data_IF_650097631990
#
_entry.id   IF_650097631990
#
_cell.length_a   1.000
_cell.length_b   1.000
_cell.length_c   1.000
_cell.angle_alpha   90.00
_cell.angle_beta   90.00
_cell.angle_gamma   90.00
#
_symmetry.space_group_name_H-M   'P 1'
#
loop_
_entity.id
_entity.type
_entity.pdbx_description
1 polymer ?
#
# COMPACT_ATOMS: atom_id res chain seq x y z
N UNK A 1 -53.61 66.24 -14.78
CA UNK A 1 -54.78 65.49 -14.59
C UNK A 1 -54.24 64.23 -13.94
N UNK A 2 -55.19 63.69 -13.07
CA UNK A 2 -54.94 62.80 -11.53
C UNK A 2 -55.03 61.48 -11.74
N UNK A 3 -53.95 60.75 -10.98
CA UNK A 3 -53.64 59.28 -10.65
C UNK A 3 -54.71 58.63 -10.10
N UNK A 4 -54.89 57.41 -9.83
CA UNK A 4 -54.70 56.81 -8.62
C UNK A 4 -53.95 55.39 -8.63
N UNK A 5 -52.58 55.27 -7.65
CA UNK A 5 -53.02 53.93 -5.96
C UNK A 5 -52.32 52.74 -7.32
N UNK A 6 -51.65 51.79 -6.87
CA UNK A 6 -51.19 50.16 -6.66
C UNK A 6 -51.95 49.72 -5.75
N UNK A 7 -52.31 48.28 -5.72
CA UNK A 7 -51.36 47.35 -4.99
C UNK A 7 -51.05 45.84 -5.10
N UNK A 8 -49.84 45.49 -5.07
CA UNK A 8 -49.30 44.50 -4.26
C UNK A 8 -50.07 43.02 -5.12
N UNK A 9 -49.11 41.89 -5.94
CA UNK A 9 -49.38 40.40 -5.55
C UNK A 9 -47.65 40.02 -5.90
N UNK A 10 -47.18 38.73 -4.75
CA UNK A 10 -46.17 38.05 -5.68
C UNK A 10 -46.10 37.17 -6.57
N UNK A 11 -45.61 36.42 -7.21
CA UNK A 11 -45.15 35.38 -7.52
C UNK A 11 -43.91 34.65 -8.09
N UNK A 12 -42.94 33.84 -7.60
CA UNK A 12 -42.29 33.53 -7.96
C UNK A 12 -42.38 32.30 -8.83
N UNK A 13 -41.52 32.59 -9.72
CA UNK A 13 -41.40 31.58 -11.10
C UNK A 13 -40.08 30.72 -10.61
N UNK A 14 -40.35 29.54 -10.13
CA UNK A 14 -39.50 28.51 -10.13
C UNK A 14 -38.85 27.81 -10.91
N UNK A 15 -37.59 28.00 -11.18
CA UNK A 15 -36.48 27.04 -12.22
C UNK A 15 -36.40 25.49 -11.72
N UNK A 16 -36.85 25.66 -13.11
CA UNK A 16 -37.02 23.68 -12.97
C UNK A 16 -35.88 23.08 -12.41
N UNK A 17 -35.57 22.27 -11.25
CA UNK A 17 -34.35 21.24 -11.34
C UNK A 17 -34.46 19.87 -12.37
N UNK A 18 -33.84 19.32 -13.06
CA UNK A 18 -33.98 18.28 -13.60
C UNK A 18 -33.89 16.99 -12.85
N UNK A 19 -34.92 16.42 -12.52
CA UNK A 19 -35.06 15.41 -11.91
C UNK A 19 -34.71 13.86 -13.00
N UNK A 20 -33.80 12.78 -12.88
CA UNK A 20 -33.78 12.19 -13.10
C UNK A 20 -34.65 10.85 -12.84
N UNK A 21 -35.62 10.57 -13.83
CA UNK A 21 -35.90 9.54 -13.82
C UNK A 21 -35.54 8.02 -14.36
N UNK A 22 -35.79 6.67 -13.72
CA UNK A 22 -35.48 6.04 -14.78
C UNK A 22 -36.64 4.43 -15.32
N UNK A 23 -36.19 4.20 -15.97
CA UNK A 23 -37.43 3.10 -16.05
C UNK A 23 -37.76 3.09 -17.66
N UNK A 24 -37.04 2.21 -18.41
CA UNK A 24 -38.38 1.15 -19.08
C UNK A 24 -37.56 -0.45 -19.81
N UNK A 25 -38.83 -1.64 -18.99
CA UNK A 25 -38.46 -2.74 -19.23
C UNK A 25 -38.77 -3.10 -20.63
N UNK A 26 -38.37 -3.88 -21.21
CA UNK A 26 -38.86 -5.34 -21.85
C UNK A 26 -38.51 -6.53 -21.75
N UNK A 27 -39.57 -7.47 -21.58
CA UNK A 27 -39.56 -9.13 -20.62
C UNK A 27 -39.91 -9.55 -22.13
N UNK A 28 -39.80 -10.61 -22.39
CA UNK A 28 -39.92 -11.92 -23.21
C UNK A 28 -38.91 -11.67 -24.22
N UNK A 29 -38.40 -13.41 -25.10
CA UNK A 29 -39.00 -14.69 -24.39
C UNK A 29 -38.31 -15.70 -24.91
N UNK A 30 -38.85 -17.25 -24.53
CA UNK A 30 -38.15 -18.09 -23.90
C UNK A 30 -38.02 -19.13 -25.22
N UNK A 31 -36.94 -19.71 -25.33
CA UNK A 31 -37.25 -20.96 -25.99
C UNK A 31 -35.80 -22.31 -25.83
N UNK A 32 -35.96 -23.23 -24.96
CA UNK A 32 -35.12 -24.64 -24.81
C UNK A 32 -35.89 -25.34 -25.75
N UNK A 33 -35.26 -26.46 -26.34
CA UNK A 33 -35.58 -27.67 -26.63
C UNK A 33 -34.33 -29.01 -25.43
N UNK A 34 -35.26 -29.72 -25.17
CA UNK A 34 -34.81 -31.22 -24.47
C UNK A 34 -34.20 -31.66 -25.46
N UNK A 35 -33.25 -32.40 -25.36
CA UNK A 35 -32.99 -34.24 -26.02
C UNK A 35 -32.68 -35.15 -24.42
N UNK A 36 -32.97 -36.29 -24.15
CA UNK A 36 -32.89 -37.49 -24.02
C UNK A 36 -32.39 -38.08 -24.59
N UNK A 37 -31.22 -39.11 -24.40
CA UNK A 37 -31.71 -40.65 -23.43
C UNK A 37 -29.98 -41.53 -23.10
N UNK A 38 -29.98 -41.75 -21.79
CA UNK A 38 -29.57 -43.44 -21.99
C UNK A 38 -28.22 -43.68 -22.07
N UNK A 39 -27.24 -44.61 -22.03
CA UNK A 39 -27.11 -45.63 -20.47
C UNK A 39 -25.74 -46.07 -20.08
N UNK A 40 -25.42 -46.11 -19.34
CA UNK A 40 -25.00 -47.61 -17.93
C UNK A 40 -23.95 -48.13 -18.43
N UNK A 41 -22.97 -48.08 -17.35
CA UNK A 41 -22.23 -49.59 -17.09
C UNK A 41 -21.01 -49.57 -16.74
N UNK A 42 -19.48 -49.60 -16.55
CA UNK A 42 -19.38 -50.64 -15.65
C UNK A 42 -17.94 -50.49 -15.02
N UNK A 43 -17.81 -50.66 -13.69
CA UNK A 43 -16.54 -50.76 -13.40
C UNK A 43 -15.96 -52.66 -13.68
N UNK A 44 -15.13 -53.10 -13.68
CA UNK A 44 -14.58 -53.65 -12.25
C UNK A 44 -13.40 -53.67 -12.07
N UNK A 45 -12.44 -54.24 -10.82
CA UNK A 45 -11.41 -54.23 -9.76
C UNK A 45 -9.80 -54.73 -10.37
N UNK A 46 -9.49 -54.15 -9.64
CA UNK A 46 -7.68 -55.21 -9.08
C UNK A 46 -6.56 -55.71 -9.52
N UNK A 47 -5.72 -55.77 -9.48
CA UNK A 47 -4.44 -56.61 -9.71
C UNK A 47 -3.37 -56.31 -9.20
N UNK A 48 -2.68 -55.52 -8.19
CA UNK A 48 -1.72 -56.24 -7.74
C UNK A 48 -0.63 -57.08 -8.56
N UNK A 49 0.73 -56.25 -8.39
CA UNK A 49 2.26 -56.99 -8.29
C UNK A 49 3.05 -55.88 -7.41
N UNK A 50 3.72 -56.79 -7.25
CA UNK A 50 5.06 -56.40 -6.37
C UNK A 50 6.54 -56.41 -6.71
N UNK A 51 6.94 -55.41 -6.83
CA UNK A 51 8.71 -55.47 -5.68
C UNK A 51 9.45 -54.36 -6.61
N UNK A 52 10.63 -53.48 -5.66
CA UNK A 52 11.20 -54.02 -4.80
C UNK A 52 11.90 -52.24 -4.82
N UNK A 53 12.62 -52.32 -3.22
CA UNK A 53 13.07 -51.70 -2.35
C UNK A 53 14.29 -50.40 -2.81
N UNK A 54 13.85 -49.11 -2.80
CA UNK A 54 15.86 -48.61 -2.44
C UNK A 54 15.40 -47.68 -1.20
N UNK A 55 15.88 -47.80 -0.05
CA UNK A 55 15.58 -46.97 1.20
C UNK A 55 17.44 -46.41 1.11
N UNK A 56 17.79 -45.29 1.57
CA UNK A 56 18.91 -45.11 2.44
C UNK A 56 18.49 -44.33 3.56
N UNK A 57 18.87 -44.52 4.49
CA UNK A 57 18.81 -43.77 6.03
C UNK A 57 19.66 -43.14 6.28
N UNK A 58 19.07 -42.11 7.06
CA UNK A 58 20.02 -41.80 8.39
C UNK A 58 21.04 -42.47 9.14
N UNK A 59 22.31 -42.61 9.35
CA UNK A 59 22.95 -42.87 10.52
C UNK A 59 23.36 -41.76 11.52
N UNK A 60 22.60 -41.82 12.91
CA UNK A 60 23.53 -41.05 13.84
C UNK A 60 24.11 -42.02 14.50
N UNK A 61 25.68 -41.47 15.12
CA UNK A 61 26.57 -42.91 15.89
C UNK A 61 26.79 -41.98 17.14
N UNK A 62 26.50 -43.33 18.23
CA UNK A 62 26.57 -42.97 19.80
C UNK A 62 28.04 -42.73 20.16
N UNK A 63 28.07 -42.22 21.37
CA UNK A 63 29.11 -42.53 21.97
C UNK A 63 29.30 -43.98 23.30
N UNK A 64 30.25 -44.22 23.29
CA UNK A 64 30.59 -44.63 24.71
C UNK A 64 31.54 -44.10 25.70
N UNK A 65 31.91 -43.80 26.84
CA UNK A 65 31.67 -44.79 27.97
C UNK A 65 32.21 -44.11 29.51
N UNK A 66 32.05 -45.18 30.09
CA UNK A 66 31.69 -45.03 31.90
C UNK A 66 32.58 -45.31 32.82
N UNK A 67 32.88 -44.50 33.77
CA UNK A 67 33.63 -44.95 34.90
C UNK A 67 34.05 -43.58 35.93
N UNK A 68 33.97 -43.34 37.31
CA UNK A 68 33.98 -44.39 38.53
C UNK A 68 33.84 -43.88 39.79
N UNK A 69 33.21 -44.00 40.81
CA UNK A 69 32.70 -43.47 42.09
C UNK A 69 34.03 -43.40 43.15
N UNK A 70 34.21 -42.41 43.83
CA UNK A 70 35.10 -42.38 45.22
C UNK A 70 34.11 -41.51 46.34
N UNK A 71 34.16 -42.11 47.87
CA UNK A 71 33.76 -41.09 48.48
C UNK A 71 35.06 -40.60 49.55
N UNK A 72 34.90 -39.56 50.64
CA UNK A 72 35.15 -39.39 51.22
C UNK A 72 35.58 -37.77 51.69
N UNK A 73 34.79 -37.72 52.94
CA UNK A 73 35.11 -36.86 54.20
C UNK A 73 36.00 -35.69 54.49
N UNK A 74 35.25 -34.16 54.96
CA UNK A 74 35.43 -32.95 55.31
C UNK A 74 36.91 -33.14 56.67
N UNK A 75 37.74 -32.01 57.24
CA UNK A 75 37.49 -31.29 57.92
C UNK A 75 37.86 -29.74 57.92
N UNK A 76 36.93 -28.71 59.23
CA UNK A 76 37.73 -27.55 59.47
C UNK A 76 37.98 -26.35 58.58
N UNK A 77 36.95 -25.40 59.19
CA UNK A 77 37.37 -23.94 58.90
C UNK A 77 38.69 -23.01 59.87
N UNK A 78 38.94 -21.58 59.00
CA UNK A 78 39.72 -21.06 60.12
C UNK A 78 38.96 -19.75 58.57
N UNK A 79 38.04 -18.92 59.81
CA UNK A 79 38.14 -17.66 59.04
C UNK A 79 38.62 -16.80 59.96
N UNK A 80 39.51 -15.65 59.10
CA UNK A 80 40.50 -14.45 59.23
C UNK A 80 39.70 -13.16 58.96
N UNK A 81 38.79 -12.61 59.77
CA UNK A 81 38.06 -11.72 59.74
C UNK A 81 39.25 -10.45 60.22
N UNK A 82 39.75 -9.63 59.26
CA UNK A 82 39.96 -8.53 59.62
C UNK A 82 39.34 -7.23 59.01
N UNK A 83 39.26 -6.16 59.75
CA UNK A 83 38.27 -5.16 59.74
C UNK A 83 38.74 -3.59 58.45
N UNK A 84 37.29 -3.01 58.03
CA UNK A 84 37.48 -2.19 57.22
C UNK A 84 38.65 -1.18 57.36
N UNK A 85 39.31 -0.29 56.55
CA UNK A 85 39.59 1.01 56.37
C UNK A 85 39.59 1.00 55.15
N UNK A 86 38.50 2.24 53.80
CA UNK A 86 38.61 2.90 53.14
C UNK A 86 39.69 2.41 51.99
N UNK A 87 39.13 2.42 51.12
CA UNK A 87 40.02 2.29 49.50
C UNK A 87 41.01 1.42 48.99
N UNK A 88 40.17 -0.09 48.69
CA UNK A 88 40.99 -0.62 48.03
C UNK A 88 40.44 -2.64 47.85
N UNK A 89 40.25 -2.90 46.93
CA UNK A 89 39.80 -4.16 47.24
C UNK A 89 39.58 -4.77 45.62
N UNK A 90 40.97 -5.45 45.27
CA UNK A 90 40.93 -6.96 45.17
C UNK A 90 40.13 -7.76 44.10
N UNK A 91 39.67 -8.18 43.19
CA UNK A 91 39.69 -9.02 42.40
C UNK A 91 40.52 -10.24 42.76
N UNK A 92 39.80 -11.06 43.49
CA UNK A 92 40.47 -12.39 43.72
C UNK A 92 40.16 -13.01 42.27
N UNK A 93 40.95 -12.98 40.95
CA UNK A 93 40.63 -14.11 40.38
C UNK A 93 41.31 -15.03 40.51
N UNK A 94 40.60 -16.69 40.06
CA UNK A 94 41.04 -18.23 40.58
C UNK A 94 42.51 -18.23 39.56
N UNK A 95 43.35 -18.98 40.14
CA UNK A 95 44.53 -19.24 39.66
C UNK A 95 44.37 -20.18 38.31
N UNK A 96 43.26 -20.32 37.81
CA UNK A 96 43.11 -20.76 36.43
C UNK A 96 43.02 -18.98 35.39
N UNK A 97 42.80 -18.22 35.93
CA UNK A 97 42.68 -17.02 34.66
C UNK A 97 44.28 -16.37 34.86
N UNK A 98 44.22 -16.36 35.74
CA UNK A 98 46.26 -15.86 35.84
C UNK A 98 46.84 -16.41 34.78
N UNK A 99 46.79 -18.27 34.42
CA UNK A 99 47.23 -18.70 33.59
C UNK A 99 46.83 -18.64 31.75
N UNK A 100 45.64 -18.14 32.28
CA UNK A 100 45.31 -18.34 30.70
C UNK A 100 45.49 -16.28 30.41
N UNK A 101 45.49 -15.40 30.91
CA UNK A 101 45.70 -14.70 30.90
C UNK A 101 47.28 -14.43 30.51
N UNK A 102 48.42 -14.71 30.85
CA UNK A 102 49.80 -14.88 30.38
C UNK A 102 49.93 -15.89 29.09
N UNK A 103 49.47 -16.88 29.17
CA UNK A 103 49.05 -17.98 27.86
C UNK A 103 48.76 -17.05 26.55
N UNK A 104 47.45 -15.75 26.65
CA UNK A 104 47.22 -15.27 25.69
C UNK A 104 47.91 -13.91 25.49
N UNK A 105 48.96 -13.34 26.63
CA UNK A 105 49.81 -12.38 25.83
C UNK A 105 50.97 -12.71 25.38
N UNK A 106 51.25 -13.87 26.44
CA UNK A 106 52.57 -14.75 25.58
C UNK A 106 52.32 -15.20 24.11
N UNK A 107 50.95 -15.70 23.26
CA UNK A 107 50.43 -16.22 22.59
C UNK A 107 50.41 -14.63 21.21
N UNK A 108 49.88 -13.86 21.78
CA UNK A 108 49.87 -12.04 21.45
C UNK A 108 51.31 -11.54 20.97
N UNK A 109 52.14 -12.21 21.88
CA UNK A 109 53.65 -11.09 21.95
C UNK A 109 54.52 -12.22 20.67
N UNK A 110 53.79 -13.09 20.51
CA UNK A 110 54.92 -14.21 19.64
C UNK A 110 53.89 -14.42 18.07
N UNK A 111 52.50 -14.13 18.10
CA UNK A 111 52.37 -13.90 16.66
C UNK A 111 52.09 -12.18 16.27
N UNK A 112 53.44 -12.14 15.32
CA UNK A 112 53.41 -10.62 15.23
C UNK A 112 52.04 -10.05 14.80
N UNK A 113 51.79 -8.46 15.62
CA UNK A 113 50.09 -8.19 15.34
C UNK A 113 50.06 -7.47 14.42
N UNK A 114 51.34 -7.07 13.94
CA UNK A 114 51.41 -5.97 12.51
C UNK A 114 50.53 -6.99 10.91
N UNK A 115 50.99 -8.34 11.39
CA UNK A 115 50.34 -8.84 10.07
C UNK A 115 48.78 -8.74 10.07
N UNK A 116 48.36 -9.24 11.40
CA UNK A 116 46.84 -9.39 11.41
C UNK A 116 45.69 -7.84 10.82
N UNK A 117 46.15 -6.67 11.13
CA UNK A 117 45.39 -5.36 10.67
C UNK A 117 46.05 -5.37 8.88
N UNK A 118 46.98 -5.62 8.44
CA UNK A 118 47.04 -5.52 6.95
C UNK A 118 46.42 -6.72 6.17
N UNK A 119 46.19 -7.88 6.95
CA UNK A 119 45.57 -9.23 6.21
C UNK A 119 43.87 -8.57 6.60
N UNK A 120 43.68 -8.24 7.11
CA UNK A 120 41.80 -7.63 7.39
C UNK A 120 41.74 -6.22 6.80
N UNK A 121 42.73 -5.40 6.14
CA UNK A 121 42.32 -4.07 5.23
C UNK A 121 42.54 -4.58 4.16
N UNK A 122 43.22 -5.85 3.81
CA UNK A 122 43.94 -6.48 2.47
C UNK A 122 41.95 -7.40 1.92
N UNK A 123 41.33 -8.35 2.89
CA UNK A 123 40.09 -8.69 3.06
C UNK A 123 39.04 -7.77 2.68
N UNK A 124 39.15 -6.41 3.69
CA UNK A 124 38.09 -5.75 3.36
C UNK A 124 38.03 -4.52 2.17
N UNK A 125 39.60 -4.41 1.77
CA UNK A 125 39.72 -3.92 0.33
C UNK A 125 39.47 -4.56 -0.99
N UNK A 126 39.78 -6.14 -0.64
CA UNK A 126 38.83 -7.31 -1.96
C UNK A 126 37.42 -7.54 -1.62
N UNK A 127 36.90 -6.97 -0.23
CA UNK A 127 35.27 -7.02 -0.45
C UNK A 127 34.74 -5.83 -1.09
N UNK A 128 35.37 -4.79 -0.60
CA UNK A 128 35.03 -3.60 -1.29
C UNK A 128 35.20 -3.83 -2.92
N UNK A 129 36.10 -3.95 -3.25
CA UNK A 129 36.55 -4.04 -4.80
C UNK A 129 35.50 -5.30 -5.60
N UNK A 130 35.73 -6.34 -4.99
CA UNK A 130 34.59 -7.44 -5.49
C UNK A 130 33.05 -6.64 -5.27
N UNK A 131 32.58 -5.77 -4.32
CA UNK A 131 31.31 -5.14 -3.90
C UNK A 131 30.94 -3.88 -5.51
N UNK A 132 31.98 -3.02 -5.40
CA UNK A 132 32.77 -2.07 -6.88
C UNK A 132 32.20 -2.86 -8.16
N UNK A 133 33.17 -4.27 -8.12
CA UNK A 133 32.47 -4.80 -9.18
C UNK A 133 31.42 -5.36 -9.27
N UNK A 134 30.59 -5.95 -8.52
CA UNK A 134 29.25 -6.48 -8.93
C UNK A 134 28.13 -5.69 -9.15
N UNK A 135 28.50 -4.26 -8.06
CA UNK A 135 27.56 -2.72 -8.73
C UNK A 135 28.53 -2.16 -9.85
N UNK A 136 28.94 -2.22 -10.67
CA UNK A 136 29.24 -2.40 -12.05
C UNK A 136 29.13 -3.07 -12.69
N UNK A 137 29.10 -4.43 -12.73
CA UNK A 137 28.34 -5.72 -13.65
C UNK A 137 26.69 -5.30 -13.01
N UNK A 138 26.19 -5.25 -12.40
CA UNK A 138 24.48 -4.80 -12.44
C UNK A 138 24.19 -3.54 -13.44
N UNK A 139 25.24 -2.78 -12.67
CA UNK A 139 25.15 -1.03 -13.62
C UNK A 139 25.33 -1.32 -14.98
N UNK A 140 26.07 -2.25 -15.51
CA UNK A 140 26.20 -2.61 -17.02
C UNK A 140 24.75 -3.30 -17.46
N UNK A 141 24.32 -4.11 -16.65
CA UNK A 141 23.34 -5.12 -16.67
C UNK A 141 22.12 -4.45 -17.40
N UNK A 142 21.84 -3.19 -16.29
CA UNK A 142 20.94 -2.06 -16.26
C UNK A 142 21.32 -1.53 -17.92
N UNK A 143 22.19 -1.04 -17.81
CA UNK A 143 22.47 -0.07 -19.26
C UNK A 143 22.04 -0.74 -20.29
N UNK A 144 22.78 -2.29 -20.35
CA UNK A 144 22.43 -2.86 -21.58
C UNK A 144 20.91 -3.27 -22.03
N UNK A 145 19.97 -3.46 -20.63
CA UNK A 145 18.67 -3.86 -21.08
C UNK A 145 17.71 -2.23 -20.94
N UNK A 146 18.17 -1.49 -21.02
CA UNK A 146 17.87 0.09 -21.09
C UNK A 146 18.26 0.75 -21.72
N UNK A 147 18.17 1.26 -22.42
CA UNK A 147 18.72 2.04 -23.59
C UNK A 147 18.48 3.39 -22.96
N UNK A 148 18.91 4.55 -21.84
CA UNK A 148 18.09 5.66 -21.15
C UNK A 148 18.55 7.13 -22.02
N UNK A 149 17.48 7.61 -22.98
CA UNK A 149 17.28 8.92 -23.14
C UNK A 149 17.39 9.45 -21.94
N UNK A 150 18.43 9.78 -21.28
CA UNK A 150 18.47 10.99 -20.08
C UNK A 150 17.60 12.15 -20.75
N UNK A 151 16.41 12.37 -20.86
CA UNK A 151 15.90 13.55 -20.91
C UNK A 151 16.01 14.38 -19.52
N UNK A 152 16.14 15.75 -19.98
CA UNK A 152 16.27 16.84 -19.18
C UNK A 152 15.69 16.64 -17.86
N UNK A 153 16.35 16.73 -16.58
CA UNK A 153 15.79 16.97 -15.37
C UNK A 153 14.84 17.72 -15.10
N UNK A 154 13.54 17.08 -14.72
CA UNK A 154 12.08 18.05 -14.33
C UNK A 154 12.23 17.29 -12.87
N UNK A 155 12.09 18.51 -12.29
CA UNK A 155 11.40 18.20 -10.97
C UNK A 155 10.08 17.37 -10.73
N UNK A 156 10.13 16.02 -10.87
CA UNK A 156 8.69 15.28 -10.98
C UNK A 156 8.19 15.58 -9.36
N UNK A 157 6.81 15.74 -9.67
CA UNK A 157 5.93 15.33 -8.87
C UNK A 157 4.56 14.81 -8.61
N UNK A 158 3.69 13.82 -7.76
CA UNK A 158 3.11 12.47 -7.93
C UNK A 158 4.42 11.70 -8.10
N UNK A 159 5.01 9.99 -7.98
CA UNK A 159 6.10 9.40 -8.60
C UNK A 159 6.00 9.78 -9.92
N UNK A 160 7.15 9.99 -10.17
CA UNK A 160 7.41 10.02 -11.99
C UNK A 160 5.83 10.97 -12.66
N UNK A 161 5.12 11.94 -12.06
CA UNK A 161 3.98 12.50 -12.61
C UNK A 161 4.39 14.30 -12.53
N UNK A 162 3.75 14.90 -13.50
CA UNK A 162 3.89 16.57 -14.13
C UNK A 162 2.57 17.34 -12.89
N UNK A 163 2.69 18.83 -12.82
CA UNK A 163 1.35 19.16 -12.42
C UNK A 163 0.12 19.13 -13.70
N UNK A 164 -0.89 18.79 -12.55
CA UNK A 164 -2.12 18.88 -13.66
C UNK A 164 -2.37 20.48 -13.64
N UNK A 165 -3.04 20.53 -14.78
CA UNK A 165 -3.77 21.27 -15.60
C UNK A 165 -4.79 21.94 -14.31
N UNK A 166 -5.05 22.95 -13.76
CA UNK A 166 -5.67 23.65 -12.91
C UNK A 166 -6.83 23.26 -13.61
N UNK A 167 -7.73 22.62 -12.17
CA UNK A 167 -9.20 21.96 -12.01
C UNK A 167 -9.72 21.30 -13.32
N UNK A 168 -8.82 20.37 -13.96
CA UNK A 168 -8.59 19.21 -14.95
C UNK A 168 -9.05 18.32 -14.39
N UNK A 169 -9.42 18.02 -12.99
CA UNK A 169 -9.72 16.72 -12.43
C UNK A 169 -10.47 17.35 -11.64
N UNK A 170 -12.04 17.75 -12.17
CA UNK A 170 -12.59 18.33 -11.49
C UNK A 170 -13.84 17.01 -10.42
N UNK A 171 -13.72 16.34 -10.07
CA UNK A 171 -13.81 15.46 -9.43
C UNK A 171 -13.16 15.01 -7.91
N UNK A 172 -11.72 15.36 -7.70
CA UNK A 172 -11.00 15.50 -7.30
C UNK A 172 -10.95 15.86 -5.60
N UNK A 173 -11.24 14.78 -4.66
CA UNK A 173 -11.82 15.57 -3.42
C UNK A 173 -10.20 15.93 -2.39
N UNK A 174 -9.93 16.69 -1.88
CA UNK A 174 -8.92 16.59 -0.58
C UNK A 174 -9.30 16.34 0.41
N UNK A 175 -9.48 14.96 1.51
CA UNK A 175 -9.94 14.96 2.53
C UNK A 175 -8.60 15.56 3.79
N UNK A 176 -8.93 16.09 4.67
CA UNK A 176 -8.25 17.06 5.21
C UNK A 176 -8.87 17.24 6.79
N UNK A 177 -7.75 16.87 7.52
CA UNK A 177 -8.07 17.24 9.03
C UNK A 177 -7.66 18.34 9.63
N UNK A 178 -7.25 18.97 11.38
CA UNK A 178 -6.75 20.03 11.50
C UNK A 178 -5.00 20.59 11.12
N UNK A 179 -4.34 19.60 10.45
CA UNK A 179 -3.26 19.38 10.21
C UNK A 179 -3.08 19.88 8.36
N UNK A 180 -4.01 19.80 7.92
CA UNK A 180 -4.57 19.76 6.15
C UNK A 180 -4.56 18.49 5.74
N UNK A 181 -4.40 18.36 4.59
CA UNK A 181 -4.46 17.47 3.53
C UNK A 181 -3.39 16.01 4.17
N UNK A 182 -4.28 14.61 4.04
CA UNK A 182 -4.29 13.55 4.57
C UNK A 182 -4.42 12.24 3.74
N UNK A 183 -5.38 12.58 3.16
CA UNK A 183 -5.79 11.55 1.74
C UNK A 183 -6.92 12.25 0.70
N UNK A 184 -7.06 11.44 -0.13
CA UNK A 184 -7.58 11.79 -1.73
C UNK A 184 -8.82 11.59 -1.78
N UNK A 185 -10.00 11.26 -2.46
CA UNK A 185 -11.01 10.79 -2.71
C UNK A 185 -11.75 10.96 -4.33
N UNK A 186 -12.71 11.22 -4.55
CA UNK A 186 -13.39 10.88 -5.73
C UNK A 186 -14.95 11.68 -5.76
N UNK A 187 -15.32 12.87 -6.13
CA UNK A 187 -16.73 12.81 -6.17
C UNK A 187 -17.78 12.35 -7.01
N UNK A 188 -18.57 11.31 -6.16
CA UNK A 188 -19.33 10.05 -7.25
C UNK A 188 -20.37 11.01 -7.67
N UNK A 189 -21.04 11.72 -6.94
CA UNK A 189 -22.65 12.30 -6.95
C UNK A 189 -21.83 13.50 -6.26
N UNK A 190 -23.47 14.77 -6.44
CA UNK A 190 -23.34 15.93 -5.66
C UNK A 190 -23.19 15.87 -3.75
N UNK A 191 -23.36 14.96 -3.35
CA UNK A 191 -23.44 14.54 -2.09
C UNK A 191 -22.40 13.57 -1.92
N UNK A 192 -21.77 13.21 -2.36
CA UNK A 192 -21.28 11.50 -2.25
C UNK A 192 -19.90 11.90 -2.35
N UNK A 193 -19.08 11.40 -1.69
CA UNK A 193 -17.04 11.34 -1.46
C UNK A 193 -16.92 9.93 -2.01
N UNK A 194 -16.53 9.28 -2.48
CA UNK A 194 -15.71 7.83 -2.47
C UNK A 194 -14.06 7.95 -2.11
N UNK A 195 -13.85 7.33 -0.88
CA UNK A 195 -12.32 7.22 -0.81
C UNK A 195 -12.02 5.82 -0.11
N UNK A 196 -10.91 5.72 0.45
CA UNK A 196 -10.70 4.11 1.00
C UNK A 196 -11.25 4.41 2.61
N UNK A 197 -11.37 3.24 3.33
CA UNK A 197 -11.58 2.62 4.54
C UNK A 197 -10.51 3.44 5.38
N UNK A 198 -9.56 2.92 5.08
CA UNK A 198 -7.86 3.02 6.11
C UNK A 198 -7.52 4.46 6.21
N UNK A 199 -8.21 5.74 5.64
CA UNK A 199 -8.48 7.07 5.32
C UNK A 199 -9.60 7.24 6.67
N UNK A 200 -10.39 7.00 7.09
CA UNK A 200 -11.48 7.36 8.22
C UNK A 200 -10.84 6.42 9.56
N UNK A 201 -10.08 6.85 10.25
CA UNK A 201 -10.48 6.11 11.90
C UNK A 201 -11.74 7.25 12.67
N UNK A 202 -12.04 6.14 13.70
CA UNK A 202 -13.22 6.51 14.60
C UNK A 202 -12.98 8.07 15.28
N UNK A 203 -11.24 8.31 15.55
CA UNK A 203 -11.03 9.86 16.04
C UNK A 203 -11.63 10.85 15.40
N UNK A 204 -11.10 10.44 14.09
CA UNK A 204 -10.70 11.88 13.52
C UNK A 204 -12.43 12.17 12.57
N UNK A 205 -13.38 11.62 12.63
CA UNK A 205 -14.53 11.71 12.15
C UNK A 205 -14.97 13.06 11.94
N UNK A 206 -15.47 13.93 13.63
CA UNK A 206 -15.54 15.23 13.81
C UNK A 206 -15.05 16.07 13.48
N UNK A 207 -13.50 15.71 12.97
CA UNK A 207 -12.92 16.51 12.05
C UNK A 207 -12.22 16.87 10.68
N UNK A 208 -12.84 16.23 10.07
CA UNK A 208 -12.68 15.71 9.14
C UNK A 208 -13.56 16.75 8.01
N UNK A 209 -12.79 17.34 7.26
CA UNK A 209 -13.73 18.05 5.92
C UNK A 209 -13.07 17.51 4.67
N UNK A 210 -14.52 17.47 3.71
CA UNK A 210 -13.85 17.40 2.50
C UNK A 210 -13.66 18.47 1.26
N UNK A 211 -13.20 19.18 1.13
CA UNK A 211 -12.37 19.75 -0.23
C UNK A 211 -12.37 19.69 -1.51
N UNK A 212 -13.40 20.32 -2.25
CA UNK A 212 -13.50 19.86 -3.46
C UNK A 212 -12.78 21.35 -4.40
N UNK A 213 -12.81 21.44 -5.79
CA UNK A 213 -12.26 22.39 -6.81
C UNK A 213 -11.24 22.93 -6.73
N UNK A 214 -10.26 22.32 -5.38
CA UNK A 214 -9.06 22.95 -4.98
C UNK A 214 -8.00 22.60 -6.15
N UNK A 215 -7.35 23.51 -6.61
CA UNK A 215 -6.31 23.08 -7.02
C UNK A 215 -4.42 23.04 -6.22
N UNK A 216 -4.68 24.24 -5.56
CA UNK A 216 -3.38 24.89 -4.68
C UNK A 216 -3.70 24.60 -3.34
N UNK A 217 -3.28 23.39 -2.49
CA UNK A 217 -3.66 24.03 -0.86
C UNK A 217 -3.67 24.36 -0.03
N UNK A 218 -2.54 25.80 -0.28
CA UNK A 218 -2.05 26.46 0.23
C UNK A 218 -2.25 27.98 -0.31
N UNK A 219 -3.10 27.34 -1.00
CA UNK A 219 -3.67 29.24 -2.10
C UNK A 219 -5.42 28.40 -2.77
N UNK A 220 -6.35 28.44 -2.20
CA UNK A 220 -7.64 28.35 -2.58
C UNK A 220 -8.11 29.62 -3.19
N UNK A 221 -8.66 29.07 -4.21
CA UNK A 221 -9.25 30.54 -5.37
C UNK A 221 -11.20 29.66 -5.00
N UNK A 222 -11.62 30.82 -5.79
CA UNK A 222 -13.39 30.84 -5.47
C UNK A 222 -13.95 29.93 -6.39
N UNK A 223 -13.23 28.95 -6.97
CA UNK A 223 -13.70 27.12 -7.50
C UNK A 223 -14.45 26.39 -5.93
N UNK A 224 -13.24 26.92 -4.63
CA UNK A 224 -13.34 25.47 -3.51
C UNK A 224 -14.34 25.87 -2.81
N UNK A 225 -14.88 24.54 -2.65
CA UNK A 225 -15.87 24.27 -1.21
C UNK A 225 -15.41 23.41 -0.74
N UNK A 226 -16.51 23.89 0.75
CA UNK A 226 -16.22 22.94 1.53
C UNK A 226 -16.62 22.28 2.25
N UNK A 227 -17.02 20.93 2.11
CA UNK A 227 -17.93 20.35 3.37
C UNK A 227 -17.67 19.64 4.37
N UNK A 228 -18.20 19.50 5.93
CA UNK A 228 -18.09 18.13 6.93
C UNK A 228 -18.79 17.33 6.27
N UNK A 229 -18.44 16.32 6.67
CA UNK A 229 -18.92 14.61 6.50
C UNK A 229 -19.90 14.42 7.18
N UNK A 230 -21.11 14.36 7.06
CA UNK A 230 -22.43 14.38 7.29
C UNK A 230 -22.81 12.51 7.84
N UNK A 231 -22.29 11.96 7.00
CA UNK A 231 -22.35 10.47 7.46
C UNK A 231 -20.37 9.82 7.16
N UNK A 232 -20.09 9.37 7.71
CA UNK A 232 -18.71 8.24 7.06
C UNK A 232 -19.21 6.58 7.63
N UNK A 233 -18.95 6.43 6.37
CA UNK A 233 -19.94 4.61 6.23
C UNK A 233 -18.82 3.97 5.38
N UNK A 234 -18.00 3.44 6.31
CA UNK A 234 -16.93 2.25 6.03
C UNK A 234 -17.55 1.02 4.93
N UNK A 235 -17.17 0.47 4.18
CA UNK A 235 -17.06 -0.95 4.08
C UNK A 235 -17.50 -1.99 5.34
N UNK A 236 -18.72 -1.92 5.49
CA UNK A 236 -19.20 -3.43 6.64
C UNK A 236 -18.28 -4.54 6.69
N UNK A 237 -17.57 -5.18 5.92
CA UNK A 237 -16.45 -6.24 6.08
C UNK A 237 -14.81 -5.40 5.44
N UNK A 238 -14.68 -4.28 6.10
CA UNK A 238 -13.51 -3.63 5.82
C UNK A 238 -12.37 -4.29 6.85
N UNK A 239 -11.17 -4.96 6.36
CA UNK A 239 -10.50 -5.39 7.00
C UNK A 239 -8.94 -4.42 7.39
N UNK A 240 -8.65 -3.96 8.29
CA UNK A 240 -7.41 -3.09 8.08
C UNK A 240 -6.16 -3.81 8.21
N UNK A 241 -6.26 -4.79 8.93
CA UNK A 241 -4.97 -5.95 8.72
C UNK A 241 -4.47 -6.19 7.66
N UNK A 242 -5.28 -6.14 6.50
CA UNK A 242 -4.52 -6.64 5.43
C UNK A 242 -5.74 -5.81 4.29
N UNK A 243 -6.03 -4.84 4.43
CA UNK A 243 -6.79 -3.72 3.35
C UNK A 243 -7.64 -4.00 2.53
N UNK A 244 -8.53 -5.42 3.17
CA UNK A 244 -9.54 -5.81 2.32
C UNK A 244 -11.02 -5.04 2.56
N UNK A 245 -11.10 -4.95 1.34
CA UNK A 245 -13.06 -4.35 1.15
C UNK A 245 -12.33 -2.47 1.49
N UNK A 246 -11.13 -2.06 1.51
CA UNK A 246 -10.90 -0.85 1.42
C UNK A 246 -11.19 0.14 0.47
N UNK A 247 -12.76 0.18 1.45
CA UNK A 247 -13.52 1.42 0.22
C UNK A 247 -14.68 2.32 0.88
N UNK A 248 -14.68 3.64 1.24
CA UNK A 248 -15.38 3.96 2.27
C UNK A 248 -16.38 5.29 1.48
N UNK A 249 -17.32 5.68 1.70
CA UNK A 249 -18.72 6.42 1.11
C UNK A 249 -18.68 7.37 2.60
N UNK A 250 -18.65 8.66 1.83
CA UNK A 250 -18.66 10.26 2.67
C UNK A 250 -20.17 10.74 1.88
N UNK A 251 -20.67 11.43 3.19
CA UNK A 251 -21.93 11.96 2.95
C UNK A 251 -21.66 13.32 3.50
N UNK A 252 -21.84 14.16 2.19
CA UNK A 252 -21.32 15.34 2.64
C UNK A 252 -22.50 16.16 3.34
N UNK A 253 -22.67 17.07 3.89
CA UNK A 253 -23.30 18.15 4.79
C UNK A 253 -24.53 19.04 3.57
N UNK A 254 -24.04 18.84 2.44
CA UNK A 254 -24.49 19.92 1.55
C UNK A 254 -24.04 19.48 0.42
N UNK A 255 -24.80 19.57 -0.73
CA UNK A 255 -25.09 19.31 -2.45
C UNK A 255 -23.81 20.08 -2.96
N UNK A 256 -22.86 19.65 -3.10
CA UNK A 256 -21.99 20.10 -4.18
C UNK A 256 -22.70 21.35 -5.23
N UNK A 257 -22.10 22.38 -5.61
CA UNK A 257 -22.79 22.73 -6.77
C UNK A 257 -21.78 22.91 -8.13
N UNK A 258 -21.91 21.84 -9.25
CA UNK A 258 -21.80 21.60 -10.28
C UNK A 258 -21.32 22.59 -11.29
N UNK A 259 -20.02 22.72 -11.29
CA UNK A 259 -19.59 23.85 -12.52
C UNK A 259 -18.08 22.94 -13.27
N UNK A 260 -17.13 24.11 -13.65
CA UNK A 260 -16.28 23.47 -14.26
C UNK A 260 -15.02 23.07 -13.35
N UNK A 261 -15.24 23.30 -12.38
CA UNK A 261 -14.05 22.64 -11.37
C UNK A 261 -14.62 21.86 -10.58
N UNK A 262 -15.31 21.95 -10.46
CA UNK A 262 -16.49 21.07 -9.55
C UNK A 262 -17.53 19.56 -10.14
N UNK A 263 -17.14 18.57 -10.36
CA UNK A 263 -17.99 17.89 -11.47
C UNK A 263 -18.05 16.28 -10.65
N UNK A 264 -18.99 15.57 -10.72
CA UNK A 264 -18.72 13.93 -9.79
C UNK A 264 -18.01 13.44 -11.58
N UNK A 265 -17.52 12.44 -11.31
CA UNK A 265 -16.88 11.20 -12.25
C UNK A 265 -18.01 10.17 -12.06
N UNK A 266 -17.65 9.41 -13.53
CA UNK A 266 -18.58 8.28 -13.58
C UNK A 266 -17.99 6.97 -13.17
N UNK A 267 -18.71 6.03 -12.34
CA UNK A 267 -18.53 5.44 -11.87
C UNK A 267 -18.29 4.11 -13.17
N UNK A 268 -17.82 2.76 -12.53
CA UNK A 268 -17.60 1.84 -13.70
C UNK A 268 -18.92 1.42 -14.32
N UNK A 269 -18.84 0.39 -15.34
CA UNK A 269 -20.26 -0.51 -15.91
C UNK A 269 -20.16 -1.49 -14.64
N UNK A 270 -21.47 -2.25 -14.09
CA UNK A 270 -22.11 -3.33 -13.76
C UNK A 270 -20.96 -4.54 -14.32
N UNK A 271 -20.11 -5.31 -13.06
CA UNK A 271 -19.07 -6.51 -13.38
C UNK A 271 -18.54 -6.33 -14.34
N UNK A 272 -17.81 -4.99 -14.87
CA UNK A 272 -16.70 -5.13 -15.76
C UNK A 272 -14.92 -5.31 -14.77
N UNK A 273 -14.17 -5.40 -15.57
CA UNK A 273 -12.65 -6.05 -15.43
C UNK A 273 -12.18 -4.97 -15.68
N UNK A 274 -11.02 -4.40 -15.68
CA UNK A 274 -9.83 -3.64 -15.99
C UNK A 274 -8.96 -4.55 -16.25
N UNK A 275 -8.81 -4.61 -17.72
CA UNK A 275 -7.75 -5.74 -18.75
C UNK A 275 -6.22 -5.06 -18.12
N UNK A 276 -5.03 -5.66 -18.61
CA UNK A 276 -4.33 -5.51 -18.29
C UNK A 276 -3.51 -4.79 -19.28
N UNK A 277 -2.68 -4.03 -19.04
CA UNK A 277 -2.25 -2.74 -20.30
C UNK A 277 -3.16 -2.04 -20.35
N UNK A 278 -4.49 -1.57 -19.88
CA UNK A 278 -5.34 -0.76 -19.79
C UNK A 278 -4.38 0.87 -19.29
N UNK A 279 -4.28 1.79 -20.04
CA UNK A 279 -3.68 3.12 -19.32
C UNK A 279 -4.78 3.54 -18.75
N UNK A 280 -4.21 4.56 -17.61
CA UNK A 280 -5.42 5.14 -16.39
C UNK A 280 -4.14 5.84 -15.98
N UNK A 281 -4.94 7.05 -15.55
CA UNK A 281 -4.46 8.34 -14.87
C UNK A 281 -4.72 8.09 -13.51
N UNK A 282 -3.70 8.57 -12.41
CA UNK A 282 -3.86 8.78 -11.10
C UNK A 282 -3.11 10.58 -10.54
N UNK A 283 -4.03 11.11 -10.11
CA UNK A 283 -4.00 12.17 -9.62
C UNK A 283 -4.03 12.42 -7.90
N UNK A 284 -3.50 13.32 -7.47
CA UNK A 284 -3.08 13.60 -5.55
C UNK A 284 -2.53 14.40 -5.86
N UNK A 285 -2.36 14.81 -4.06
CA UNK A 285 -1.71 15.75 -3.28
C UNK A 285 -0.96 15.08 -2.54
N UNK A 286 -0.72 13.39 -2.82
CA UNK A 286 0.46 12.78 -2.16
C UNK A 286 1.76 13.48 -2.13
N UNK A 287 2.63 12.51 -0.83
CA UNK A 287 4.19 13.04 -1.41
C UNK A 287 4.51 12.23 -3.00
N UNK A 288 5.80 13.39 -3.48
CA UNK A 288 6.43 12.89 -4.55
C UNK A 288 7.18 12.05 -4.75
N UNK A 289 7.78 11.38 -3.33
CA UNK A 289 8.86 10.77 -3.32
C UNK A 289 9.18 9.91 -1.86
N UNK A 290 9.89 9.13 -1.81
CA UNK A 290 9.81 8.83 -0.65
C UNK A 290 10.47 10.03 0.86
N UNK A 291 10.61 10.63 0.26
CA UNK A 291 11.46 11.91 1.16
C UNK A 291 10.01 12.46 1.90
N UNK A 292 9.31 12.29 1.52
CA UNK A 292 7.38 12.53 2.30
C UNK A 292 7.41 13.96 1.97
N UNK A 293 8.07 14.49 0.82
CA UNK A 293 8.03 16.20 0.84
C UNK A 293 6.11 16.37 -0.13
N UNK A 294 5.32 16.88 0.41
CA UNK A 294 3.97 17.18 -0.26
C UNK A 294 3.58 17.94 -1.70
N UNK A 295 3.49 18.27 -2.53
CA UNK A 295 3.32 19.18 -3.77
C UNK A 295 2.27 20.39 -2.89
N UNK A 296 2.25 21.37 -3.85
CA UNK A 296 1.81 22.63 -3.43
C UNK A 296 0.44 22.36 -4.25
N UNK A 297 0.23 21.70 -5.29
CA UNK A 297 -0.42 22.10 -6.35
C UNK A 297 -0.99 20.20 -6.82
N UNK A 298 -1.96 20.35 -6.98
CA UNK A 298 -2.75 19.09 -7.85
C UNK A 298 -1.48 18.15 -8.86
N UNK A 299 -1.05 17.08 -8.38
CA UNK A 299 -0.36 16.19 -9.45
C UNK A 299 -1.45 15.28 -10.18
N UNK A 300 -0.19 14.52 -11.31
CA UNK A 300 -1.08 13.63 -12.05
C UNK A 300 0.21 12.63 -12.91
N UNK A 301 -0.28 11.26 -12.89
CA UNK A 301 0.95 10.23 -13.95
C UNK A 301 -0.20 9.63 -14.20
N UNK A 302 0.49 8.90 -15.77
CA UNK A 302 0.21 8.18 -16.18
C UNK A 302 0.74 6.61 -15.80
N UNK A 303 -0.57 5.83 -15.43
CA UNK A 303 0.00 4.06 -14.83
C UNK A 303 -0.74 3.00 -15.98
N UNK A 304 -0.21 2.13 -15.84
CA UNK A 304 -0.80 0.89 -16.45
C UNK A 304 -1.21 -0.32 -15.72
N UNK A 305 -2.75 -0.57 -15.74
CA UNK A 305 -2.68 -2.19 -15.08
C UNK A 305 -1.86 -3.01 -15.39
N UNK A 306 -1.72 -3.81 -14.44
CA UNK A 306 -0.99 -5.93 -14.87
C UNK A 306 -2.34 -5.96 -14.47
N UNK A 307 -1.73 -7.71 -14.60
CA UNK A 307 -2.68 -9.02 -13.98
C UNK A 307 -2.70 -9.08 -12.71
N UNK A 308 -3.85 -9.39 -11.70
CA UNK A 308 -3.46 -9.63 -10.80
C UNK A 308 -2.87 -11.27 -10.51
N UNK A 309 -2.44 -12.49 -11.22
CA UNK A 309 -1.55 -12.89 -11.48
C UNK A 309 0.19 -12.42 -11.51
N UNK A 310 0.32 -10.89 -11.95
CA UNK A 310 1.70 -10.57 -11.91
C UNK A 310 1.51 -9.93 -10.53
N UNK A 311 1.04 -9.79 -10.24
CA UNK A 311 0.77 -8.70 -8.56
C UNK A 311 0.95 -9.51 -8.03
N UNK A 312 0.15 -10.58 -7.64
CA UNK A 312 0.35 -12.07 -6.96
C UNK A 312 1.93 -12.46 -6.83
N UNK A 313 2.97 -12.42 -7.66
CA UNK A 313 4.44 -12.00 -7.62
C UNK A 313 5.29 -11.48 -6.28
N UNK A 314 4.20 -10.73 -5.91
CA UNK A 314 5.00 -9.60 -5.18
C UNK A 314 4.27 -9.33 -3.87
N UNK A 315 2.81 -10.20 -3.47
CA UNK A 315 1.81 -10.16 -2.56
C UNK A 315 1.16 -11.17 -2.31
N UNK A 316 0.70 -11.74 -1.24
CA UNK A 316 0.61 -13.01 -1.32
C UNK A 316 -1.75 -13.09 -1.42
N UNK A 317 -1.87 -11.48 -0.68
CA UNK A 317 -3.37 -11.23 -0.58
C UNK A 317 -3.63 -10.83 -1.64
N UNK A 318 -3.71 -10.74 -3.05
CA UNK A 318 -4.43 -10.34 -3.99
C UNK A 318 -5.81 -10.75 -4.49
N UNK A 319 -6.87 -10.47 -4.29
CA UNK A 319 -8.46 -10.64 -4.46
C UNK A 319 -9.15 -10.10 -5.78
N UNK A 320 -10.05 -10.16 -6.52
CA UNK A 320 -10.65 -10.41 -7.68
C UNK A 320 -11.43 -8.80 -7.22
N UNK A 321 -11.42 -8.62 -5.85
CA UNK A 321 -11.75 -6.82 -5.20
C UNK A 321 -10.48 -6.05 -5.70
N UNK A 322 -9.95 -6.03 -5.99
CA UNK A 322 -8.36 -5.01 -6.27
C UNK A 322 -8.21 -5.65 -7.79
N UNK A 323 -7.64 -4.10 -8.04
CA UNK A 323 -6.32 -4.02 -9.61
C UNK A 323 -5.12 -3.87 -8.84
N UNK A 324 -4.52 -3.97 -9.68
CA UNK A 324 -3.21 -3.28 -10.03
C UNK A 324 -2.73 -2.50 -11.00
N UNK A 325 -1.40 -1.52 -10.61
CA UNK A 325 -0.45 -0.58 -11.76
C UNK A 325 0.65 -0.94 -11.38
N UNK A 326 1.42 -1.00 -12.70
CA UNK A 326 2.89 -0.95 -12.89
C UNK A 326 3.71 -0.96 -13.73
N UNK A 327 4.29 -0.03 -14.01
CA UNK A 327 5.25 1.09 -15.07
C UNK A 327 6.48 0.19 -15.33
N UNK A 328 7.09 -0.73 -15.92
CA UNK A 328 8.16 -1.52 -16.46
C UNK A 328 9.15 -0.20 -16.16
N UNK A 329 10.23 -0.29 -16.21
CA UNK A 329 11.42 1.03 -16.38
C UNK A 329 11.10 2.39 -15.83
N UNK A 330 10.10 2.62 -15.24
CA UNK A 330 9.87 4.01 -15.03
C UNK A 330 9.17 3.86 -13.27
N UNK A 331 9.56 4.76 -12.57
CA UNK A 331 9.35 4.82 -10.79
C UNK A 331 7.59 5.93 -10.84
N UNK A 332 6.62 5.63 -11.39
CA UNK A 332 5.09 6.18 -11.17
C UNK A 332 4.12 5.45 -10.17
N UNK A 333 3.78 6.38 -9.74
CA UNK A 333 2.40 6.01 -9.12
C UNK A 333 2.02 6.89 -8.08
N UNK A 334 1.49 5.84 -7.00
CA UNK A 334 0.49 6.47 -5.47
C UNK A 334 1.92 6.80 -4.61
N UNK A 335 1.74 7.75 -3.91
CA UNK A 335 1.90 7.34 -2.82
C UNK A 335 1.37 8.33 -1.30
N UNK A 336 2.21 8.03 -0.25
CA UNK A 336 1.28 8.71 1.17
C UNK A 336 0.61 9.70 1.13
N UNK A 337 -0.87 10.39 1.10
CA UNK A 337 -1.49 11.01 0.74
C UNK A 337 -2.34 11.32 -0.43
N UNK A 338 -1.86 9.99 -1.16
CA UNK A 338 -2.90 9.73 -2.60
C UNK A 338 -4.00 8.74 -2.26
N UNK A 339 -3.89 7.87 -0.87
CA UNK A 339 -4.58 6.70 -0.40
C UNK A 339 -6.39 7.68 -0.61
N UNK A 340 -6.98 6.54 -1.17
CA UNK A 340 -8.32 7.16 -1.19
C UNK A 340 -8.85 8.17 -2.36
N UNK A 341 -7.93 8.05 -3.41
CA UNK A 341 -7.58 9.04 -4.61
C UNK A 341 -8.15 7.88 -5.84
N UNK A 342 -8.78 8.69 -6.93
CA UNK A 342 -9.40 7.73 -8.17
C UNK A 342 -8.21 7.34 -8.53
N UNK A 343 -8.19 5.48 -9.34
CA UNK A 343 -7.87 5.69 -10.57
C UNK A 343 -8.22 5.59 -11.56
N UNK A 344 -8.12 6.23 -12.67
CA UNK A 344 -9.27 6.74 -13.72
C UNK A 344 -8.70 6.10 -14.87
N UNK A 345 -9.48 5.02 -15.54
CA UNK A 345 -9.54 5.07 -17.07
C UNK A 345 -10.54 4.96 -17.65
N UNK A 346 -10.54 5.18 -18.81
CA UNK A 346 -11.25 5.40 -20.00
C UNK A 346 -12.78 6.86 -19.21
N UNK A 347 -12.36 7.75 -18.79
CA UNK A 347 -13.20 8.59 -18.01
C UNK A 347 -14.13 8.13 -16.82
N UNK A 348 -13.61 7.20 -16.18
CA UNK A 348 -14.35 6.42 -14.94
C UNK A 348 -13.18 5.63 -13.79
N UNK A 349 -13.88 5.76 -12.70
CA UNK A 349 -12.98 5.88 -11.35
C UNK A 349 -12.92 4.16 -11.20
N UNK A 350 -12.39 3.37 -11.92
CA UNK A 350 -12.12 1.94 -11.84
C UNK A 350 -11.64 1.33 -10.37
N UNK A 351 -10.83 2.13 -9.80
CA UNK A 351 -9.78 1.99 -8.58
C UNK A 351 -10.05 3.27 -7.87
N UNK A 352 -9.36 2.72 -6.46
CA UNK A 352 -9.50 3.70 -5.22
C UNK A 352 -8.47 3.32 -4.75
N UNK A 353 -6.97 4.66 -4.70
CA UNK A 353 -6.00 3.95 -4.33
C UNK A 353 -6.00 3.47 -2.72
N UNK A 354 -5.25 2.50 -2.60
CA UNK A 354 -5.57 1.26 -0.86
C UNK A 354 -3.87 1.46 -0.61
N UNK A 355 -2.92 0.81 -1.33
CA UNK A 355 -1.65 0.33 -0.51
C UNK A 355 -0.59 0.12 -1.72
N UNK A 356 0.84 0.53 -1.36
CA UNK A 356 1.52 -0.08 -2.13
C UNK A 356 2.89 -0.55 -1.36
N UNK A 357 3.92 -0.76 -1.67
CA UNK A 357 5.27 -0.95 -1.19
C UNK A 357 6.19 -0.19 -0.50
N UNK A 358 7.36 -0.18 0.56
CA UNK A 358 7.72 0.53 0.79
C UNK A 358 8.22 1.83 0.24
N UNK A 359 8.54 1.61 -0.82
CA UNK A 359 9.49 2.47 -2.08
C UNK A 359 7.86 3.18 -3.17
N UNK A 360 7.68 4.03 -3.10
CA UNK A 360 6.50 5.08 -4.19
C UNK A 360 6.46 4.53 -5.30
N UNK A 361 6.12 4.25 -6.19
CA UNK A 361 5.80 3.49 -7.44
C UNK A 361 7.32 3.04 -7.67
N UNK A 362 7.62 1.93 -7.24
CA UNK A 362 8.11 1.29 -7.19
C UNK A 362 7.73 -0.20 -8.13
N UNK A 363 8.69 -0.22 -9.49
CA UNK A 363 7.80 -1.21 -10.45
C UNK A 363 7.95 -2.64 -9.88
N UNK A 364 8.97 -3.27 -8.76
CA UNK A 364 9.17 -4.36 -7.63
C UNK A 364 7.91 -4.39 -7.34
N UNK A 365 7.13 -3.57 -6.28
CA UNK A 365 5.88 -3.49 -5.59
C UNK A 365 4.47 -2.93 -5.98
N UNK A 366 4.30 -3.44 -6.80
CA UNK A 366 2.83 -2.69 -7.98
C UNK A 366 1.81 -1.86 -6.88
N UNK A 367 1.11 -1.00 -7.31
CA UNK A 367 0.34 -0.01 -6.64
C UNK A 367 -0.97 -0.62 -6.52
N UNK A 368 -1.64 -1.00 -5.25
CA UNK A 368 -2.67 -2.09 -5.62
C UNK A 368 -4.06 -1.14 -4.71
N UNK A 369 -4.78 -1.26 -5.94
CA UNK A 369 -6.45 -0.41 -5.64
C UNK A 369 -7.43 -1.47 -5.43
N UNK A 370 -8.30 -0.39 -4.54
CA UNK A 370 -9.77 -1.66 -4.44
C UNK A 370 -10.34 -1.26 -5.78
N UNK A 371 -11.01 -2.24 -6.16
CA UNK A 371 -11.97 -2.38 -7.77
C UNK A 371 -12.97 -2.17 -7.59
N UNK A 372 -13.57 -0.80 -7.92
CA UNK A 372 -14.60 -0.11 -7.72
C UNK A 372 -16.13 -1.24 -8.27
N UNK A 373 -15.70 -1.33 -9.33
CA UNK A 373 -16.61 -2.55 -9.85
C UNK A 373 -17.25 -3.47 -9.35
N UNK A 374 -16.44 -4.21 -8.81
CA UNK A 374 -16.91 -5.30 -7.58
C UNK A 374 -17.71 -4.60 -6.03
N UNK A 375 -17.38 -3.20 -5.99
CA UNK A 375 -18.27 -2.96 -4.66
C UNK A 375 -19.53 -2.19 -5.32
N UNK A 376 -19.65 -2.06 -6.98
CA UNK A 376 -20.95 -1.31 -7.27
C UNK A 376 -22.62 -1.19 -6.54
N UNK A 377 -23.01 -2.99 -6.05
CA UNK A 377 -23.80 -3.51 -5.59
C UNK A 377 -23.99 -2.28 -3.84
N UNK A 378 -22.97 -2.70 -3.28
CA UNK A 378 -22.60 -1.88 -1.96
C UNK A 378 -22.55 -0.19 -2.25
N UNK A 379 -21.92 0.18 -3.05
CA UNK A 379 -21.76 1.69 -3.43
C UNK A 379 -23.48 2.17 -3.71
N UNK A 380 -24.61 1.66 -4.56
CA UNK A 380 -25.35 2.18 -4.82
C UNK A 380 -26.87 1.89 -3.74
N UNK A 381 -26.31 0.65 -3.10
CA UNK A 381 -27.36 0.35 -1.50
C UNK A 381 -27.39 1.48 -0.89
N UNK A 382 -25.85 1.93 -0.24
CA UNK A 382 -25.58 2.35 0.85
C UNK A 382 -25.86 4.09 0.59
N UNK A 383 -25.63 4.69 -0.70
CA UNK A 383 -25.83 5.76 -1.31
C UNK A 383 -27.91 5.71 -1.31
N UNK A 384 -28.60 4.95 -1.32
CA UNK A 384 -29.85 4.84 -1.31
C UNK A 384 -30.37 4.66 -0.07
N UNK A 385 -29.82 4.15 1.23
CA UNK A 385 -29.95 3.91 2.15
C UNK A 385 -30.10 5.15 3.04
N UNK A 386 -29.68 5.73 2.52
CA UNK A 386 -28.53 7.10 3.58
C UNK A 386 -28.93 8.41 3.41
#
# INVERSE_FOLDING_TARGET
>A
MCGPRSPISSAARGIKIPHCAGEEKEEEEASSPVAHMGHAGSAPSSSRETATRCRASLLCWRCPARAERGRGRRPARRILTFSNTALGGEIRMLPYIMRCMCTIMYILHFLNWSSTEEMMHQAQENTEDSLKSIQKFETRILQATFPHKLGKKGFFRIVGGLVARPHSRPYMASIQDRNGHFCGGALIQCKWVLTAAHCMNKRLAKSVRVVLGIHKLTAPDRSVQVFSVLKSIPHPKYNQTHFLNDIHLLKLNDSAIVHTAVKPIKLPCRNSDIFPRTPCSLAGWGSISNSRVKPIALMETEVNVISRDSCMKFYDDIFASMVCTANPGEIKGSCRGDSGGPLVCRNRIEGVVSFSGIYCGDPLSPDVYTRVSFFLPWIWDTMHRN
#
